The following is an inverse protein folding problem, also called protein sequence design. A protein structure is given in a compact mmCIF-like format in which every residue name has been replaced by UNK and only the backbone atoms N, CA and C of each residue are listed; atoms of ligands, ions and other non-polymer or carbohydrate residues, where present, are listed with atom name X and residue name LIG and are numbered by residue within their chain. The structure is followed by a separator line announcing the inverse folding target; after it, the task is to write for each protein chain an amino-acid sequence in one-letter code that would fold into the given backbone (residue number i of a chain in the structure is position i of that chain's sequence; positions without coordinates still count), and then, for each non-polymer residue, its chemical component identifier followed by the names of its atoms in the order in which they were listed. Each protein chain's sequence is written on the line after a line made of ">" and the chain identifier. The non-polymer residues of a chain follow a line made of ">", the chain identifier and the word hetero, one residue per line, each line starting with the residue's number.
data_IF_766497868283
#
_entry.id   IF_766497868283
#
_cell.length_a   1.000
_cell.length_b   1.000
_cell.length_c   1.000
_cell.angle_alpha   90.00
_cell.angle_beta   90.00
_cell.angle_gamma   90.00
#
_symmetry.space_group_name_H-M   'P 1'
#
loop_
_entity.id
_entity.type
_entity.pdbx_description
1 polymer ?
#
# COMPACT_ATOMS: atom_id res chain seq x y z
N UNK A 1 -34.70 -25.51 -0.64
CA UNK A 1 -34.13 -23.93 -1.57
C UNK A 1 -33.93 -23.46 -0.38
N UNK A 2 -32.43 -22.89 -0.87
CA UNK A 2 -31.60 -21.63 0.33
C UNK A 2 -32.16 -20.55 -0.75
N UNK A 3 -32.95 -19.56 0.33
CA UNK A 3 -33.04 -18.76 -0.07
C UNK A 3 -31.57 -17.67 -0.43
N UNK A 4 -31.26 -17.52 -1.83
CA UNK A 4 -30.06 -16.59 -2.16
C UNK A 4 -29.44 -15.57 -1.21
N UNK A 5 -29.03 -15.66 -0.39
CA UNK A 5 -28.27 -14.63 0.52
C UNK A 5 -27.86 -13.25 -0.61
N UNK A 6 -28.46 -12.54 -0.27
CA UNK A 6 -27.52 -11.38 -0.93
C UNK A 6 -26.60 -10.95 -0.17
N UNK A 7 -25.21 -10.72 -1.02
CA UNK A 7 -24.21 -10.40 -0.05
C UNK A 7 -24.65 -8.80 0.00
N UNK A 8 -25.08 -8.67 1.32
CA UNK A 8 -25.16 -6.97 1.59
C UNK A 8 -24.05 -6.50 1.78
N UNK A 9 -23.02 -5.71 1.62
CA UNK A 9 -22.15 -5.21 1.85
C UNK A 9 -22.19 -4.48 3.24
N UNK A 10 -21.46 -4.26 4.09
CA UNK A 10 -21.41 -3.49 5.35
C UNK A 10 -21.28 -1.73 4.84
N UNK A 11 -22.20 -0.81 5.51
CA UNK A 11 -22.25 0.45 4.91
C UNK A 11 -20.49 0.51 5.59
N UNK A 12 -20.36 2.01 5.67
CA UNK A 12 -19.19 2.78 5.68
C UNK A 12 -19.23 2.95 7.46
N UNK A 13 -20.33 3.62 7.83
CA UNK A 13 -20.87 3.76 9.17
C UNK A 13 -20.77 3.03 10.08
N UNK A 14 -20.92 1.52 9.85
CA UNK A 14 -21.34 -0.17 10.04
C UNK A 14 -19.84 0.08 10.53
N UNK A 15 -18.88 -0.30 9.39
CA UNK A 15 -17.40 -0.20 9.38
C UNK A 15 -16.70 0.20 10.12
N UNK A 16 -17.02 1.20 10.81
CA UNK A 16 -16.65 2.52 12.10
C UNK A 16 -16.51 1.67 13.16
N UNK A 17 -17.49 1.16 13.54
CA UNK A 17 -18.08 0.75 14.76
C UNK A 17 -16.96 -0.47 15.25
N UNK A 18 -16.58 -1.20 14.04
CA UNK A 18 -15.75 -2.41 14.04
C UNK A 18 -13.80 -2.37 14.16
N UNK A 19 -13.87 -0.44 13.54
CA UNK A 19 -12.70 -0.34 13.61
C UNK A 19 -11.70 -0.33 14.81
N UNK A 20 -10.32 -1.08 14.71
CA UNK A 20 -9.52 -1.33 15.84
C UNK A 20 -8.82 0.10 15.79
N UNK A 21 -9.20 1.15 16.78
CA UNK A 21 -8.62 2.12 17.20
C UNK A 21 -6.98 2.09 17.22
N UNK A 22 -6.11 3.20 17.15
CA UNK A 22 -4.84 3.22 17.10
C UNK A 22 -3.77 2.40 16.13
N UNK A 23 -4.48 1.66 14.67
CA UNK A 23 -3.56 1.27 13.96
C UNK A 23 -3.66 2.15 12.78
N UNK A 24 -4.30 3.30 13.04
CA UNK A 24 -3.74 4.64 11.57
C UNK A 24 -2.62 4.40 11.72
N UNK A 25 -1.08 3.90 11.27
CA UNK A 25 -0.09 4.40 11.27
C UNK A 25 0.38 3.53 9.88
N UNK A 26 1.64 4.13 9.43
CA UNK A 26 2.38 3.53 8.44
C UNK A 26 3.20 2.33 8.56
N UNK A 27 3.53 1.81 9.87
CA UNK A 27 3.94 0.81 10.10
C UNK A 27 3.34 0.07 11.25
N UNK A 28 2.90 -0.85 11.04
CA UNK A 28 2.79 -2.03 12.23
C UNK A 28 3.17 -3.11 12.83
N UNK A 29 3.51 -3.17 14.15
CA UNK A 29 4.61 -4.20 14.79
C UNK A 29 4.01 -5.27 15.37
N UNK A 30 4.59 -6.18 16.13
CA UNK A 30 3.85 -7.00 16.67
C UNK A 30 3.68 -6.18 18.16
N UNK A 31 3.94 -5.41 18.84
CA UNK A 31 3.80 -4.81 19.89
C UNK A 31 2.35 -3.96 19.66
N UNK A 32 2.13 -3.65 18.60
CA UNK A 32 0.75 -2.93 18.76
C UNK A 32 -0.18 -4.10 18.44
N UNK A 33 -0.35 -5.11 17.92
CA UNK A 33 -1.54 -6.32 17.83
C UNK A 33 -0.77 -7.48 19.05
N UNK A 34 -0.28 -7.32 19.48
CA UNK A 34 -0.28 -7.90 20.84
C UNK A 34 -1.40 -7.76 21.85
N UNK A 35 -1.27 -6.97 22.19
CA UNK A 35 -2.92 -6.22 23.38
C UNK A 35 -3.98 -6.97 22.44
N UNK A 36 -4.38 -6.93 21.27
CA UNK A 36 -5.61 -6.82 20.68
C UNK A 36 -5.95 -8.08 20.82
N UNK A 37 -4.47 -8.65 20.41
CA UNK A 37 -4.72 -10.68 20.51
C UNK A 37 -5.33 -10.97 21.72
N UNK A 38 -4.67 -10.74 22.32
CA UNK A 38 -4.50 -10.96 23.73
C UNK A 38 -5.98 -10.85 24.37
N UNK A 39 -6.98 -9.99 23.83
CA UNK A 39 -7.71 -9.22 24.49
C UNK A 39 -9.18 -10.21 24.15
N UNK A 40 -8.99 -10.56 22.44
CA UNK A 40 -9.61 -11.58 22.01
C UNK A 40 -9.42 -12.75 22.17
N UNK A 41 -8.14 -12.94 22.68
CA UNK A 41 -7.85 -14.73 23.22
C UNK A 41 -8.68 -15.05 24.56
N UNK A 42 -9.60 -13.63 24.81
CA UNK A 42 -10.32 -14.30 26.02
C UNK A 42 -11.88 -14.45 26.11
N UNK A 43 -12.51 -14.15 24.72
CA UNK A 43 -13.51 -14.34 23.44
C UNK A 43 -13.32 -15.68 22.74
N UNK A 44 -14.72 -17.23 23.55
CA UNK A 44 -14.29 -18.73 23.42
C UNK A 44 -14.88 -19.04 22.13
N UNK A 45 -15.21 -17.50 20.99
CA UNK A 45 -15.23 -17.93 19.40
C UNK A 45 -13.59 -17.77 18.83
N UNK A 46 -12.23 -17.15 19.54
CA UNK A 46 -11.24 -17.92 19.11
C UNK A 46 -10.81 -18.73 19.64
N UNK A 47 -9.27 -19.66 18.90
CA UNK A 47 -8.70 -20.51 19.66
C UNK A 47 -7.63 -19.67 18.82
N UNK A 48 -6.76 -19.38 19.88
CA UNK A 48 -5.20 -18.93 19.61
C UNK A 48 -4.39 -20.39 19.87
N UNK A 49 -3.60 -19.69 19.20
CA UNK A 49 -2.18 -21.06 19.04
C UNK A 49 -1.04 -20.36 18.60
N UNK A 50 0.27 -20.04 19.78
CA UNK A 50 1.30 -19.93 19.42
C UNK A 50 1.90 -21.24 18.06
N UNK A 51 2.23 -21.23 17.12
CA UNK A 51 2.84 -21.88 15.91
C UNK A 51 3.85 -22.21 16.22
N UNK A 52 4.59 -21.13 16.35
CA UNK A 52 6.05 -21.21 16.92
C UNK A 52 6.61 -19.29 17.07
N UNK A 53 8.05 -19.21 16.34
CA UNK A 53 8.44 -18.16 16.60
C UNK A 53 9.33 -17.75 15.27
N UNK A 54 9.37 -16.05 14.99
CA UNK A 54 10.96 -15.35 14.01
C UNK A 54 11.77 -16.09 14.18
N UNK A 55 12.99 -15.66 13.32
CA UNK A 55 14.24 -15.43 14.10
C UNK A 55 14.89 -14.95 14.53
N UNK A 56 14.38 -13.67 15.79
CA UNK A 56 14.33 -13.23 16.52
C UNK A 56 14.08 -13.66 17.69
N UNK A 57 13.20 -14.82 17.78
CA UNK A 57 12.40 -15.06 18.55
C UNK A 57 10.96 -15.19 19.42
N UNK A 58 10.45 -13.42 18.34
CA UNK A 58 9.12 -12.74 18.53
C UNK A 58 7.76 -14.13 18.06
N UNK A 59 6.84 -14.49 18.67
CA UNK A 59 6.11 -15.53 18.59
C UNK A 59 5.00 -15.58 17.88
N UNK A 60 4.84 -16.08 16.51
CA UNK A 60 3.55 -16.30 15.61
C UNK A 60 2.75 -16.39 15.99
N UNK A 61 1.25 -16.22 15.76
CA UNK A 61 0.05 -16.83 16.49
C UNK A 61 -0.81 -17.12 15.61
N UNK A 62 -1.40 -17.80 15.47
CA UNK A 62 -2.68 -18.73 14.48
C UNK A 62 -3.73 -18.89 15.51
N UNK A 63 -5.37 -18.09 14.80
CA UNK A 63 -6.25 -17.72 15.18
C UNK A 63 -7.51 -19.17 14.40
N UNK A 64 -7.83 -19.83 15.01
CA UNK A 64 -8.93 -20.70 14.88
C UNK A 64 -9.95 -20.24 14.76
N UNK A 65 -11.27 -20.69 13.68
CA UNK A 65 -12.72 -19.65 14.24
C UNK A 65 -13.37 -21.21 13.43
N UNK A 66 -14.56 -21.03 14.38
CA UNK A 66 -15.45 -22.22 13.40
C UNK A 66 -15.04 -23.51 13.25
N UNK A 67 -16.36 -24.35 12.92
CA UNK A 67 -16.08 -25.86 13.00
C UNK A 67 -16.63 -26.66 11.64
N UNK A 68 -16.55 -25.70 10.65
CA UNK A 68 -17.41 -26.56 9.13
C UNK A 68 -16.26 -26.91 8.45
N UNK A 69 -16.82 -28.09 7.73
CA UNK A 69 -15.94 -28.82 6.69
C UNK A 69 -14.44 -27.86 5.76
N UNK A 70 -15.63 -26.59 5.28
CA UNK A 70 -14.56 -25.64 4.69
C UNK A 70 -13.75 -24.77 5.19
N UNK A 71 -12.94 -25.40 4.87
CA UNK A 71 -10.97 -24.58 5.83
C UNK A 71 -10.81 -23.72 4.70
N UNK A 72 -10.34 -22.42 5.39
CA UNK A 72 -10.27 -21.14 4.77
C UNK A 72 -8.67 -20.75 5.38
N UNK A 73 -7.39 -20.64 4.80
CA UNK A 73 -6.63 -20.70 5.41
C UNK A 73 -6.08 -18.77 5.35
N UNK A 74 -5.87 -17.79 5.82
CA UNK A 74 -5.48 -16.66 6.06
C UNK A 74 -4.45 -16.21 6.75
N UNK A 75 -3.26 -15.25 5.57
CA UNK A 75 -2.41 -14.92 6.12
C UNK A 75 -1.85 -12.80 6.01
N UNK A 76 -1.30 -12.39 6.98
CA UNK A 76 -0.70 -11.62 6.18
C UNK A 76 0.75 -11.00 6.69
N UNK A 77 1.33 -9.80 6.05
CA UNK A 77 2.40 -9.09 6.51
C UNK A 77 3.43 -10.12 6.93
N UNK A 78 3.63 -11.08 5.64
CA UNK A 78 4.75 -12.11 5.24
C UNK A 78 6.15 -11.20 4.98
N UNK A 79 5.80 -9.71 3.95
CA UNK A 79 6.46 -8.92 3.90
C UNK A 79 6.28 -8.01 5.23
N UNK A 80 7.48 -7.33 6.16
CA UNK A 80 7.17 -6.72 7.25
C UNK A 80 6.37 -5.44 7.17
N UNK A 81 6.84 -4.59 5.99
CA UNK A 81 6.36 -3.17 5.94
C UNK A 81 5.28 -2.97 4.79
N UNK A 82 4.26 -4.27 4.91
CA UNK A 82 2.57 -4.36 4.39
C UNK A 82 1.72 -4.47 5.71
N UNK A 83 1.28 -3.87 6.22
CA UNK A 83 0.71 -3.37 7.56
C UNK A 83 -0.96 -3.34 7.77
N UNK A 84 -1.46 -3.19 5.51
CA UNK A 84 -2.51 -2.86 5.69
C UNK A 84 -3.63 -4.09 5.72
N UNK A 85 -3.23 -5.19 5.72
CA UNK A 85 -3.72 -6.33 5.98
C UNK A 85 -4.03 -7.03 7.60
N UNK A 86 -2.66 -6.90 8.25
CA UNK A 86 -3.20 -6.65 9.62
C UNK A 86 -3.99 -5.99 9.96
N UNK A 87 -4.08 -4.78 10.03
CA UNK A 87 -5.05 -4.05 10.52
C UNK A 87 -6.71 -4.48 10.24
N UNK A 88 -6.43 -4.62 8.90
CA UNK A 88 -7.53 -5.28 8.67
C UNK A 88 -8.12 -6.79 9.29
N UNK A 89 -7.37 -7.40 9.50
CA UNK A 89 -7.38 -8.67 10.64
C UNK A 89 -8.41 -8.50 11.87
N UNK A 90 -7.74 -6.76 12.46
CA UNK A 90 -8.33 -7.04 13.83
C UNK A 90 -9.45 -6.14 13.84
N UNK A 91 -9.80 -5.43 12.51
CA UNK A 91 -11.38 -4.89 12.59
C UNK A 91 -12.08 -6.34 12.36
N UNK A 92 -12.04 -7.40 11.19
CA UNK A 92 -12.27 -8.42 10.94
C UNK A 92 -12.50 -9.02 12.88
N UNK A 93 -11.97 -9.31 13.31
CA UNK A 93 -11.98 -9.85 14.64
C UNK A 93 -12.74 -9.41 15.64
N UNK A 94 -12.88 -7.94 14.96
CA UNK A 94 -13.97 -6.75 16.50
C UNK A 94 -15.42 -7.13 15.72
N UNK A 95 -15.14 -7.51 14.36
CA UNK A 95 -16.62 -7.65 13.41
C UNK A 95 -17.34 -8.97 14.12
N UNK A 96 -16.17 -10.26 14.15
CA UNK A 96 -16.81 -11.38 13.93
C UNK A 96 -16.96 -11.51 15.81
N UNK A 97 -16.16 -10.89 16.98
CA UNK A 97 -16.86 -10.64 17.91
C UNK A 97 -17.84 -10.07 18.41
N UNK A 98 -18.45 -8.94 17.54
CA UNK A 98 -19.70 -8.12 18.15
C UNK A 98 -20.70 -9.07 18.18
N UNK A 99 -21.79 -8.42 19.19
CA UNK A 99 -23.32 -9.87 19.67
C UNK A 99 -24.08 -9.63 18.76
N UNK A 100 -24.38 -8.32 17.72
CA UNK A 100 -24.66 -8.31 16.73
C UNK A 100 -24.78 -9.09 15.99
N UNK A 101 -23.71 -9.08 15.65
CA UNK A 101 -23.53 -10.07 14.40
C UNK A 101 -23.69 -11.43 14.66
N UNK A 102 -24.14 -11.71 15.65
CA UNK A 102 -24.66 -13.45 15.95
C UNK A 102 -25.52 -14.06 14.85
N UNK A 103 -26.25 -13.27 14.24
CA UNK A 103 -27.26 -14.52 13.18
C UNK A 103 -26.30 -14.16 11.76
N UNK A 104 -25.45 -13.49 11.31
CA UNK A 104 -24.05 -13.28 10.49
C UNK A 104 -23.64 -14.50 10.77
N UNK A 105 -22.91 -15.14 11.84
CA UNK A 105 -21.82 -15.45 12.53
C UNK A 105 -22.53 -17.04 12.25
N UNK A 106 -23.65 -17.44 12.81
CA UNK A 106 -24.77 -18.98 12.38
C UNK A 106 -24.35 -19.27 10.93
N UNK A 107 -24.84 -18.33 10.05
CA UNK A 107 -25.01 -19.00 8.58
C UNK A 107 -23.35 -19.54 8.37
N UNK A 108 -22.14 -19.33 8.81
CA UNK A 108 -21.20 -20.10 8.28
C UNK A 108 -20.63 -21.25 9.17
N UNK A 109 -20.19 -20.25 10.80
CA UNK A 109 -19.44 -21.30 12.00
C UNK A 109 -19.21 -22.82 11.68
N UNK A 110 -20.47 -23.47 10.97
CA UNK A 110 -20.61 -24.99 11.02
C UNK A 110 -20.27 -25.46 9.63
N UNK A 111 -19.90 -24.78 8.84
CA UNK A 111 -19.70 -24.77 7.56
C UNK A 111 -18.25 -24.63 6.89
N UNK A 112 -17.60 -23.32 7.23
CA UNK A 112 -16.37 -23.15 7.40
C UNK A 112 -15.78 -22.89 8.70
N UNK A 113 -14.48 -23.50 8.54
CA UNK A 113 -13.29 -23.38 9.53
C UNK A 113 -12.59 -22.54 8.96
N UNK A 114 -12.18 -21.37 9.64
CA UNK A 114 -11.48 -20.29 9.30
C UNK A 114 -10.04 -20.47 10.34
N UNK A 115 -8.60 -20.34 9.34
CA UNK A 115 -7.61 -20.22 10.19
C UNK A 115 -6.71 -18.61 9.70
N UNK A 116 -6.41 -18.18 10.33
CA UNK A 116 -5.88 -16.99 10.85
C UNK A 116 -4.61 -16.75 11.20
N UNK A 117 -3.77 -16.27 9.92
CA UNK A 117 -2.26 -16.03 10.84
C UNK A 117 -1.82 -14.72 10.62
N UNK A 118 -1.78 -13.90 11.72
CA UNK A 118 -2.12 -12.03 11.38
C UNK A 118 -1.19 -11.60 11.40
N UNK A 119 0.14 -12.01 11.92
CA UNK A 119 1.39 -11.14 11.01
C UNK A 119 2.91 -12.49 10.88
N UNK A 120 2.77 -12.62 9.75
CA UNK A 120 3.89 -13.81 9.69
C UNK A 120 5.44 -13.63 9.93
N UNK A 121 5.68 -12.43 9.46
CA UNK A 121 7.18 -11.68 9.73
C UNK A 121 7.25 -10.54 10.75
N UNK A 122 6.96 -10.70 11.91
CA UNK A 122 7.20 -9.62 13.02
C UNK A 122 8.05 -9.68 13.13
N UNK A 123 9.63 -10.21 12.90
CA UNK A 123 10.79 -9.31 12.55
C UNK A 123 11.03 -8.38 11.51
N UNK A 124 10.55 -8.76 10.48
CA UNK A 124 10.53 -7.75 9.09
C UNK A 124 9.35 -6.52 9.62
N UNK A 125 8.68 -6.74 10.20
CA UNK A 125 7.70 -5.84 10.84
C UNK A 125 8.06 -4.79 12.09
N UNK A 126 8.64 -5.25 12.24
CA UNK A 126 9.74 -4.68 13.80
C UNK A 126 10.34 -3.59 12.96
N UNK A 127 10.96 -4.36 11.78
CA UNK A 127 11.99 -3.33 11.30
C UNK A 127 11.14 -2.14 10.27
N UNK A 128 10.69 -2.33 9.92
CA UNK A 128 9.90 -1.68 8.86
C UNK A 128 10.47 -2.35 7.01
N UNK A 129 10.64 -3.31 7.36
CA UNK A 129 10.87 -4.33 5.47
C UNK A 129 10.32 -5.27 5.37
N UNK A 130 10.63 -5.25 3.90
CA UNK A 130 10.27 -6.49 3.31
C UNK A 130 10.55 -7.94 3.93
N UNK A 131 12.10 -8.15 4.07
CA UNK A 131 12.43 -9.09 4.18
C UNK A 131 12.34 -9.84 5.84
N UNK A 132 12.67 -10.49 5.88
CA UNK A 132 12.55 -10.91 7.76
C UNK A 132 14.36 -10.71 8.22
N UNK A 133 14.73 -11.03 8.92
CA UNK A 133 15.81 -10.50 9.93
C UNK A 133 16.85 -11.43 9.43
N UNK A 134 17.20 -11.91 8.59
CA UNK A 134 17.99 -12.86 7.79
C UNK A 134 18.09 -12.06 6.46
N UNK A 135 17.25 -11.42 6.02
CA UNK A 135 17.23 -10.78 4.94
C UNK A 135 16.99 -11.61 3.60
N UNK A 136 15.30 -12.59 3.94
CA UNK A 136 15.24 -13.51 2.94
C UNK A 136 14.08 -13.15 3.24
N UNK A 137 13.61 -13.05 1.64
CA UNK A 137 12.10 -12.47 1.22
C UNK A 137 11.26 -13.88 1.28
N UNK A 138 10.15 -13.80 2.15
CA UNK A 138 9.79 -15.18 2.75
C UNK A 138 8.64 -15.47 1.60
N UNK A 139 8.48 -14.88 1.03
CA UNK A 139 7.81 -14.98 -0.71
C UNK A 139 8.21 -15.40 -2.27
N UNK A 140 9.77 -15.27 -1.43
CA UNK A 140 10.50 -16.11 -2.59
C UNK A 140 11.17 -17.62 -1.69
N UNK A 141 10.86 -18.10 -1.07
CA UNK A 141 11.69 -18.91 -0.23
C UNK A 141 10.29 -20.38 0.12
N UNK A 142 9.28 -20.30 -0.84
CA UNK A 142 8.51 -21.60 -0.43
C UNK A 142 8.37 -23.05 -1.00
N UNK A 143 10.12 -22.89 -1.85
CA UNK A 143 10.09 -24.31 -2.29
C UNK A 143 11.37 -24.84 -1.50
N UNK A 144 12.56 -23.65 -0.53
CA UNK A 144 13.34 -24.14 -0.11
C UNK A 144 13.12 -24.38 1.45
N UNK A 145 12.08 -23.53 1.68
CA UNK A 145 11.55 -23.11 3.39
C UNK A 145 13.27 -22.76 4.29
N UNK A 146 13.72 -21.84 3.98
CA UNK A 146 14.79 -22.01 4.76
C UNK A 146 14.57 -20.89 6.00
N UNK A 147 13.32 -19.99 5.84
CA UNK A 147 13.12 -19.38 7.19
C UNK A 147 12.06 -20.08 8.00
N UNK A 148 12.18 -19.68 9.16
CA UNK A 148 11.21 -20.54 10.12
C UNK A 148 9.67 -19.89 9.90
N UNK A 149 9.58 -18.60 9.34
CA UNK A 149 7.98 -17.82 9.51
C UNK A 149 7.95 -18.72 7.88
N UNK A 150 8.49 -19.13 6.90
CA UNK A 150 8.05 -20.13 5.38
C UNK A 150 7.91 -21.36 5.78
N UNK A 151 8.76 -21.95 7.14
CA UNK A 151 8.15 -23.04 7.46
C UNK A 151 6.96 -23.37 8.50
N UNK A 152 6.85 -22.46 8.97
CA UNK A 152 5.59 -22.35 9.62
C UNK A 152 4.06 -22.33 9.09
N UNK A 153 4.16 -21.63 7.77
CA UNK A 153 3.14 -21.17 7.25
C UNK A 153 3.04 -22.40 6.49
N UNK A 154 4.23 -22.74 5.76
CA UNK A 154 3.36 -24.27 4.78
C UNK A 154 3.64 -25.37 5.99
N UNK A 155 3.71 -25.66 7.17
CA UNK A 155 3.13 -26.56 8.12
C UNK A 155 1.77 -26.45 8.60
N UNK A 156 1.27 -25.08 9.14
CA UNK A 156 0.20 -24.80 8.96
C UNK A 156 -1.10 -25.31 7.55
N UNK A 157 -0.92 -24.85 6.65
CA UNK A 157 -1.14 -25.25 5.52
C UNK A 157 -1.40 -26.69 4.97
N UNK A 158 -0.20 -27.44 5.31
CA UNK A 158 -0.28 -28.78 5.33
C UNK A 158 -0.75 -29.25 6.17
N UNK A 159 -1.12 -29.43 7.24
CA UNK A 159 -1.81 -30.15 8.35
C UNK A 159 -3.08 -29.38 8.27
N UNK A 160 -3.48 -28.24 8.32
CA UNK A 160 -4.85 -27.77 7.88
C UNK A 160 -5.78 -28.51 6.47
N UNK A 161 -5.04 -28.37 5.49
CA UNK A 161 -5.29 -28.73 3.97
C UNK A 161 -6.49 -28.19 3.99
N UNK A 162 -6.05 -26.52 3.73
CA UNK A 162 -7.13 -25.29 3.47
C UNK A 162 -7.87 -25.80 2.04
N UNK A 163 -9.29 -25.93 1.67
CA UNK A 163 -9.90 -25.76 0.62
C UNK A 163 -9.72 -24.42 -0.31
N UNK A 164 -9.41 -23.17 0.77
CA UNK A 164 -9.25 -21.72 0.27
C UNK A 164 -7.88 -21.01 1.00
N UNK A 165 -7.45 -20.07 0.03
CA UNK A 165 -6.02 -19.58 1.28
C UNK A 165 -6.18 -18.03 0.82
N UNK A 166 -6.97 -17.30 1.60
CA UNK A 166 -6.33 -16.23 1.16
C UNK A 166 -5.14 -15.35 1.59
N UNK A 167 -4.19 -15.03 0.40
CA UNK A 167 -2.35 -14.41 0.34
C UNK A 167 -2.91 -12.39 0.85
N UNK A 168 -2.95 -11.78 2.16
CA UNK A 168 -3.20 -10.53 2.00
C UNK A 168 -1.81 -9.94 1.99
N UNK A 169 -1.98 -9.06 0.74
CA UNK A 169 -0.26 -8.41 0.79
C UNK A 169 -0.78 -6.77 0.84
N UNK A 170 0.14 -5.97 0.98
CA UNK A 170 0.42 -4.54 0.04
C UNK A 170 1.54 -4.25 -1.78
N UNK A 171 0.96 -3.41 -2.17
CA UNK A 171 1.33 -3.04 -3.04
C UNK A 171 1.83 -1.51 -3.28
N UNK A 172 2.76 -0.98 -4.44
CA UNK A 172 3.64 0.11 -4.81
C UNK A 172 2.07 0.94 -5.24
N UNK A 173 2.09 1.87 -3.75
CA UNK A 173 1.35 3.26 -4.67
C UNK A 173 1.78 3.69 -5.55
N UNK A 174 2.77 3.27 -6.83
CA UNK A 174 2.98 4.03 -8.43
C UNK A 174 1.44 2.92 -9.43
N UNK A 175 1.31 1.97 -9.03
CA UNK A 175 0.12 1.24 -9.74
C UNK A 175 -1.06 2.11 -10.23
N UNK A 176 -1.60 2.00 -11.45
CA UNK A 176 -2.70 2.61 -11.85
C UNK A 176 -3.78 1.33 -12.12
N UNK A 177 -5.29 1.36 -12.27
CA UNK A 177 -5.99 0.74 -12.99
C UNK A 177 -6.16 0.35 -14.26
N UNK A 178 -4.90 -0.17 -15.25
CA UNK A 178 -5.08 -0.31 -16.20
C UNK A 178 -4.25 1.09 -16.61
N UNK A 179 -4.68 1.53 -18.32
CA UNK A 179 -4.01 3.37 -18.69
C UNK A 179 -5.00 3.86 -18.00
N UNK A 180 -5.88 3.82 -16.53
CA UNK A 180 -6.43 4.92 -16.46
C UNK A 180 -5.61 5.70 -15.16
N UNK A 181 -5.92 7.11 -14.94
CA UNK A 181 -5.29 8.42 -13.85
C UNK A 181 -5.30 7.77 -12.27
N UNK A 182 -6.19 6.87 -11.96
CA UNK A 182 -6.56 6.22 -11.00
C UNK A 182 -5.65 5.34 -10.25
N UNK A 183 -5.47 5.42 -9.04
CA UNK A 183 -4.94 4.32 -8.55
C UNK A 183 -5.54 2.99 -8.32
N UNK A 184 -4.21 2.47 -8.06
CA UNK A 184 -5.06 0.65 -7.68
C UNK A 184 -4.85 0.41 -6.37
N UNK A 185 -6.27 0.78 -6.15
CA UNK A 185 -6.57 0.58 -4.21
C UNK A 185 -6.56 -0.68 -3.76
N UNK A 186 -7.31 -1.75 -4.26
CA UNK A 186 -7.20 -2.79 -4.52
C UNK A 186 -6.42 -3.65 -5.46
N UNK A 187 -5.76 -4.58 -5.67
CA UNK A 187 -5.76 -5.69 -6.22
C UNK A 187 -6.27 -7.35 -6.29
N UNK A 188 -6.69 -8.01 -7.20
CA UNK A 188 -6.65 -9.34 -6.85
C UNK A 188 -6.30 -10.39 -8.18
N UNK A 189 -6.09 -11.47 -7.76
CA UNK A 189 -5.73 -12.28 -8.43
C UNK A 189 -5.67 -14.10 -7.92
N UNK A 190 -5.72 -14.58 -9.04
CA UNK A 190 -6.22 -16.30 -8.95
C UNK A 190 -4.71 -16.65 -9.28
N UNK A 191 -3.47 -16.48 -8.61
CA UNK A 191 -2.73 -17.26 -8.56
C UNK A 191 -2.42 -18.40 -9.95
N UNK A 192 -1.51 -18.64 -10.81
CA UNK A 192 -1.10 -19.00 -11.54
C UNK A 192 0.22 -20.65 -10.39
N UNK A 193 -0.45 -21.68 -10.88
CA UNK A 193 0.07 -22.95 -10.34
C UNK A 193 0.95 -23.94 -11.13
N UNK A 194 1.01 -23.15 -12.54
CA UNK A 194 1.88 -23.62 -13.33
C UNK A 194 2.29 -22.04 -14.79
N UNK A 195 3.12 -22.34 -15.33
CA UNK A 195 3.74 -21.55 -16.74
C UNK A 195 2.74 -21.15 -17.65
N UNK A 196 2.06 -22.10 -18.17
CA UNK A 196 1.30 -21.88 -18.93
C UNK A 196 -0.53 -21.50 -18.40
N UNK A 197 -0.03 -21.20 -17.21
CA UNK A 197 -1.34 -20.69 -16.61
C UNK A 197 -2.58 -21.26 -16.37
N UNK A 198 -2.78 -22.76 -16.55
CA UNK A 198 -4.37 -23.16 -16.46
C UNK A 198 -5.25 -22.85 -15.82
N UNK A 199 -6.11 -23.38 -16.53
CA UNK A 199 -7.64 -22.76 -15.04
C UNK A 199 -8.19 -24.95 -14.86
N UNK A 200 -7.50 -24.56 -13.40
CA UNK A 200 -7.80 -25.91 -13.01
C UNK A 200 -9.09 -25.72 -12.27
N UNK A 201 -10.08 -26.69 -11.23
CA UNK A 201 -11.10 -26.92 -10.96
C UNK A 201 -11.16 -25.78 -9.57
N UNK A 202 -9.71 -25.71 -9.10
CA UNK A 202 -9.01 -25.22 -7.30
C UNK A 202 -8.87 -23.51 -8.14
N UNK A 203 -8.50 -23.65 -9.18
CA UNK A 203 -8.39 -21.86 -9.41
C UNK A 203 -9.23 -21.42 -9.99
N UNK A 204 -9.88 -22.14 -10.86
CA UNK A 204 -11.24 -21.39 -10.91
C UNK A 204 -12.43 -21.13 -9.88
N UNK A 205 -12.64 -21.75 -9.25
CA UNK A 205 -13.28 -21.37 -7.52
C UNK A 205 -12.44 -19.99 -7.20
N UNK A 206 -11.29 -20.16 -6.96
CA UNK A 206 -11.00 -18.75 -6.76
C UNK A 206 -11.33 -17.18 -7.57
N UNK A 207 -10.67 -17.94 -8.90
CA UNK A 207 -11.49 -16.71 -10.23
C UNK A 207 -13.01 -16.40 -9.81
N UNK A 208 -13.95 -16.89 -9.20
CA UNK A 208 -15.40 -17.19 -9.11
C UNK A 208 -15.87 -16.42 -7.66
N UNK A 209 -14.85 -16.79 -6.74
CA UNK A 209 -14.47 -16.02 -5.70
C UNK A 209 -14.08 -14.53 -5.42
N UNK A 210 -13.03 -14.34 -6.78
CA UNK A 210 -12.91 -13.08 -6.73
C UNK A 210 -13.92 -12.27 -7.71
N UNK A 211 -14.62 -12.80 -8.49
CA UNK A 211 -15.78 -12.72 -8.94
C UNK A 211 -17.12 -11.72 -8.21
N UNK A 212 -17.19 -12.35 -6.63
CA UNK A 212 -17.95 -11.31 -5.61
C UNK A 212 -16.93 -10.27 -4.74
N UNK A 213 -15.98 -10.40 -5.07
CA UNK A 213 -14.89 -8.98 -4.27
C UNK A 213 -14.91 -8.05 -5.38
N UNK A 214 -14.92 -7.99 -6.78
CA UNK A 214 -15.26 -7.53 -7.41
C UNK A 214 -16.59 -6.63 -7.61
N UNK A 215 -17.68 -6.94 -7.02
CA UNK A 215 -18.45 -6.66 -7.47
C UNK A 215 -18.97 -5.86 -6.42
N UNK A 216 -18.53 -6.17 -5.01
CA UNK A 216 -18.21 -5.47 -3.67
C UNK A 216 -16.90 -4.00 -4.02
N UNK A 217 -16.41 -4.44 -4.39
CA UNK A 217 -15.26 -3.12 -4.68
C UNK A 217 -15.88 -2.30 -5.87
N UNK A 218 -16.29 -2.38 -6.79
CA UNK A 218 -17.33 -1.47 -8.14
C UNK A 218 -18.05 -1.08 -7.33
N UNK A 219 -18.74 -1.78 -6.14
CA UNK A 219 -20.06 -0.88 -5.68
C UNK A 219 -19.63 -0.02 -4.57
N UNK A 220 -18.06 -0.24 -3.91
CA UNK A 220 -18.24 0.83 -2.69
C UNK A 220 -17.14 1.70 -3.25
N UNK A 221 -16.06 1.30 -4.10
CA UNK A 221 -14.88 2.24 -4.42
C UNK A 221 -14.57 1.60 -6.17
N UNK A 222 -15.78 2.68 -6.87
CA UNK A 222 -15.49 1.99 -8.61
C UNK A 222 -14.44 2.86 -8.87
N UNK A 223 -13.39 2.08 -9.87
CA UNK A 223 -12.29 2.29 -10.82
C UNK A 223 -11.04 1.87 -10.10
N UNK A 224 -11.15 1.81 -8.70
CA UNK A 224 -9.83 1.75 -8.00
C UNK A 224 -9.52 0.10 -7.81
N UNK A 225 -10.39 -0.91 -8.37
CA UNK A 225 -10.25 -2.22 -8.36
C UNK A 225 -9.05 -2.74 -9.83
N UNK A 226 -7.87 -3.20 -9.65
CA UNK A 226 -6.94 -3.45 -10.28
C UNK A 226 -6.62 -5.23 -10.09
N UNK A 227 -5.91 -5.95 -11.19
CA UNK A 227 -5.77 -7.58 -11.61
C UNK A 227 -3.98 -7.52 -10.91
N UNK A 228 -4.01 -7.99 -10.54
CA UNK A 228 -2.20 -8.20 -9.94
C UNK A 228 -1.58 -8.59 -11.44
N UNK A 229 -0.60 -8.93 -11.21
CA UNK A 229 0.57 -9.41 -12.20
C UNK A 229 0.26 -11.12 -12.29
N UNK A 230 -0.03 -11.84 -13.09
CA UNK A 230 -0.23 -13.29 -13.04
C UNK A 230 1.02 -14.15 -13.25
N UNK A 231 2.22 -13.04 -13.68
CA UNK A 231 3.59 -14.68 -14.03
C UNK A 231 3.52 -15.86 -12.76
N UNK A 232 3.86 -16.52 -13.29
CA UNK A 232 3.85 -18.16 -12.23
C UNK A 232 5.53 -17.69 -11.92
N UNK A 233 5.71 -18.03 -10.38
CA UNK A 233 6.34 -18.04 -9.31
C UNK A 233 6.74 -19.32 -8.39
N UNK A 234 7.43 -20.48 -8.89
CA UNK A 234 7.35 -21.46 -8.13
C UNK A 234 7.84 -21.25 -6.91
N UNK A 235 8.11 -20.07 -6.48
CA UNK A 235 9.25 -19.73 -4.89
C UNK A 235 8.01 -18.89 -4.26
N UNK A 236 6.90 -18.74 -4.61
CA UNK A 236 5.75 -17.95 -4.09
C UNK A 236 5.15 -18.99 -3.48
N UNK A 237 4.37 -18.33 -2.31
CA UNK A 237 3.78 -19.10 -0.98
C UNK A 237 2.13 -19.26 -1.82
N UNK A 238 1.62 -18.29 -2.35
CA UNK A 238 0.55 -17.98 -3.54
C UNK A 238 -0.02 -19.34 -4.69
N UNK A 239 1.38 -19.36 -5.59
CA UNK A 239 1.69 -20.60 -6.61
C UNK A 239 1.68 -21.49 -5.64
N UNK A 240 2.39 -21.53 -5.36
CA UNK A 240 3.05 -22.99 -4.52
C UNK A 240 1.46 -23.28 -3.81
N UNK A 241 0.67 -22.73 -2.89
CA UNK A 241 -0.54 -22.77 -2.42
C UNK A 241 -1.71 -23.48 -3.54
N UNK A 242 -1.65 -22.69 -4.62
CA UNK A 242 -2.53 -22.86 -6.06
C UNK A 242 -2.39 -24.06 -6.24
N UNK A 243 -0.39 -24.70 -6.41
CA UNK A 243 -0.52 -25.96 -6.90
C UNK A 243 -0.71 -26.99 -6.26
N UNK A 244 -0.56 -26.89 -4.66
CA UNK A 244 -1.24 -27.75 -3.60
C UNK A 244 -2.86 -28.09 -3.78
N UNK A 245 -3.53 -27.51 -4.90
CA UNK A 245 -5.12 -27.58 -4.53
C UNK A 245 -5.79 -26.70 -3.70
N UNK A 246 -5.42 -25.76 -3.20
CA UNK A 246 -5.70 -24.49 -2.83
C UNK A 246 -6.55 -23.37 -3.25
N UNK A 247 -7.81 -23.11 -3.74
CA UNK A 247 -8.57 -22.19 -4.11
C UNK A 247 -7.81 -20.81 -3.58
N UNK A 248 -6.79 -20.38 -4.24
CA UNK A 248 -5.81 -19.38 -3.48
C UNK A 248 -6.42 -18.03 -3.99
N UNK A 249 -6.73 -16.94 -3.64
CA UNK A 249 -6.58 -15.14 -3.95
C UNK A 249 -5.88 -14.63 -3.13
N UNK A 250 -5.30 -14.08 -3.77
CA UNK A 250 -4.40 -12.83 -3.66
C UNK A 250 -5.31 -11.36 -3.27
N UNK A 251 -5.17 -10.50 -2.47
CA UNK A 251 -5.35 -9.26 -2.38
C UNK A 251 -4.17 -8.49 -2.01
N UNK A 252 -4.36 -7.75 -2.46
CA UNK A 252 -2.78 -6.64 -2.70
C UNK A 252 -3.54 -5.33 -2.46
N UNK A 253 -2.98 -4.44 -1.25
CA UNK A 253 -3.40 -2.90 -0.85
C UNK A 253 -2.85 -2.03 -1.31
N UNK A 254 -2.82 -1.41 -2.10
CA UNK A 254 -2.69 -0.56 -2.93
C UNK A 254 -3.37 1.22 -2.33
N UNK A 255 -2.33 2.01 -3.03
CA UNK A 255 -2.79 3.54 -2.31
C UNK A 255 -3.85 3.95 -3.19
N UNK A 256 -4.61 5.02 -2.20
CA UNK A 256 -5.80 5.63 -2.51
C UNK A 256 -4.99 7.15 -2.20
N UNK A 257 -5.58 8.38 -3.05
CA UNK A 257 -5.64 9.95 -2.91
C UNK A 257 -5.72 10.39 -0.90
N UNK A 258 -4.65 10.95 -0.48
CA UNK A 258 -4.94 11.43 0.74
C UNK A 258 -4.93 10.44 1.75
N UNK A 259 -4.78 9.34 1.48
CA UNK A 259 -4.70 8.25 2.85
C UNK A 259 -2.93 7.34 2.72
N UNK A 260 -2.69 7.97 3.42
CA UNK A 260 -0.93 7.60 3.40
C UNK A 260 -0.69 6.35 4.32
N UNK A 261 -1.56 6.38 5.22
CA UNK A 261 -1.91 4.67 5.90
C UNK A 261 -2.91 3.96 5.21
N UNK A 262 -3.40 3.94 3.78
CA UNK A 262 -4.08 2.93 3.57
C UNK A 262 -5.09 2.66 4.16
N UNK A 263 -6.01 3.56 4.80
CA UNK A 263 -7.12 3.20 5.48
C UNK A 263 -8.26 2.83 4.39
N UNK A 264 -8.16 3.68 3.66
CA UNK A 264 -9.69 3.33 2.34
C UNK A 264 -9.08 1.54 2.12
N UNK A 265 -7.70 1.49 1.98
CA UNK A 265 -7.77 -0.28 1.47
C UNK A 265 -8.06 -1.32 2.58
N UNK A 266 -7.63 -0.76 3.91
CA UNK A 266 -7.54 -1.63 5.21
C UNK A 266 -9.51 -1.72 5.17
N UNK A 267 -10.16 -0.83 5.63
CA UNK A 267 -11.58 -0.86 5.35
C UNK A 267 -12.14 -1.81 4.16
N UNK A 268 -11.46 -1.92 2.80
CA UNK A 268 -12.06 -2.45 1.96
C UNK A 268 -11.73 -3.97 2.18
N UNK A 269 -10.15 -4.58 2.36
CA UNK A 269 -9.60 -5.57 3.12
C UNK A 269 -10.39 -5.93 4.49
N UNK A 270 -10.82 -5.95 4.98
CA UNK A 270 -12.50 -6.08 6.09
C UNK A 270 -13.66 -6.22 5.80
N UNK A 271 -13.84 -5.81 4.65
CA UNK A 271 -15.08 -5.89 4.02
C UNK A 271 -14.87 -7.20 2.98
N UNK A 272 -14.06 -7.17 2.38
CA UNK A 272 -13.75 -8.56 1.55
C UNK A 272 -13.67 -9.76 2.36
N UNK A 273 -12.76 -9.69 3.45
CA UNK A 273 -12.58 -11.03 4.10
C UNK A 273 -14.34 -11.60 4.63
N UNK A 274 -14.83 -10.32 5.34
CA UNK A 274 -16.22 -10.38 5.48
C UNK A 274 -16.94 -11.31 4.87
N UNK A 275 -17.15 -10.69 3.49
CA UNK A 275 -17.84 -11.25 2.64
C UNK A 275 -17.75 -12.65 2.06
N UNK A 276 -16.39 -12.71 1.80
CA UNK A 276 -15.44 -13.88 1.40
C UNK A 276 -15.76 -15.67 2.20
N UNK A 277 -15.65 -14.95 3.31
CA UNK A 277 -16.37 -16.43 4.47
C UNK A 277 -17.76 -16.61 4.34
N UNK A 278 -18.17 -15.63 4.33
CA UNK A 278 -19.72 -15.64 3.83
C UNK A 278 -20.59 -16.45 2.24
N UNK A 279 -19.67 -15.65 1.17
CA UNK A 279 -19.82 -16.85 0.25
C UNK A 279 -18.87 -17.99 0.10
N UNK A 280 -18.09 -17.91 0.70
CA UNK A 280 -17.30 -19.77 0.85
C UNK A 280 -18.45 -20.36 1.70
N UNK A 281 -19.18 -20.19 2.49
CA UNK A 281 -20.09 -20.76 3.36
C UNK A 281 -21.18 -21.02 2.83
N UNK A 282 -22.07 -20.05 2.20
CA UNK A 282 -23.11 -20.14 1.28
C UNK A 282 -22.98 -20.72 -0.21
N UNK A 283 -21.79 -21.09 -0.71
CA UNK A 283 -21.30 -21.81 -2.14
C UNK A 283 -21.67 -20.55 -3.15
N UNK A 284 -22.09 -19.48 -2.36
CA UNK A 284 -22.26 -18.06 -3.17
C UNK A 284 -21.42 -18.11 -4.81
N UNK A 285 -20.34 -17.68 -4.50
CA UNK A 285 -19.20 -17.58 -5.67
C UNK A 285 -19.54 -18.45 -6.64
N UNK A 286 -19.42 -19.42 -6.67
CA UNK A 286 -20.14 -20.43 -7.83
C UNK A 286 -21.19 -20.18 -9.14
N UNK A 287 -22.04 -19.01 -8.75
CA UNK A 287 -22.58 -18.37 -9.44
C UNK A 287 -22.14 -17.26 -10.48
N UNK A 288 -20.92 -16.94 -9.62
CA UNK A 288 -19.90 -16.37 -10.54
C UNK A 288 -19.84 -16.70 -12.02
N UNK A 289 -19.60 -15.80 -13.09
CA UNK A 289 -18.75 -15.70 -14.14
C UNK A 289 -17.38 -15.76 -14.21
N UNK A 290 -16.27 -15.91 -15.16
CA UNK A 290 -15.13 -15.81 -15.53
C UNK A 290 -14.45 -14.84 -15.92
N UNK A 291 -15.90 -14.13 -16.73
CA UNK A 291 -15.71 -12.80 -17.62
C UNK A 291 -15.22 -11.77 -16.34
N UNK A 292 -16.31 -12.00 -15.31
CA UNK A 292 -16.25 -10.43 -14.22
C UNK A 292 -14.44 -10.93 -13.78
N UNK A 293 -13.55 -11.75 -13.68
CA UNK A 293 -12.19 -12.09 -13.20
C UNK A 293 -11.77 -11.72 -14.32
N UNK A 294 -11.98 -11.60 -15.85
CA UNK A 294 -11.22 -11.79 -16.98
C UNK A 294 -10.97 -10.43 -17.45
N UNK A 295 -12.53 -9.43 -16.64
CA UNK A 295 -12.54 -7.97 -17.12
C UNK A 295 -12.04 -6.91 -16.30
N UNK A 296 -10.82 -7.63 -15.29
CA UNK A 296 -10.12 -6.28 -13.99
C UNK A 296 -9.44 -6.33 -14.94
N UNK A 297 -8.87 -5.21 -15.14
CA UNK A 297 -7.63 -4.66 -15.38
C UNK A 297 -6.54 -5.20 -15.08
N UNK A 298 -5.73 -5.26 -15.62
CA UNK A 298 -4.05 -5.30 -15.12
C UNK A 298 -3.61 -4.26 -14.43
N UNK A 299 -2.72 -4.22 -13.44
CA UNK A 299 -2.09 -3.14 -13.21
C UNK A 299 -1.21 -2.68 -13.74
N UNK A 300 -0.96 -1.25 -14.67
CA UNK A 300 0.29 -0.75 -14.67
C UNK A 300 1.30 0.02 -13.94
N UNK A 301 2.47 -0.68 -13.75
CA UNK A 301 3.22 0.42 -12.72
C UNK A 301 3.90 1.23 -13.24
N UNK A 302 4.75 1.91 -12.07
CA UNK A 302 5.26 3.18 -12.45
C UNK A 302 4.30 4.48 -13.45
N UNK A 303 3.07 3.95 -13.08
CA UNK A 303 1.75 4.96 -14.16
C UNK A 303 1.73 6.05 -13.46
N UNK A 304 1.34 6.00 -11.90
CA UNK A 304 1.26 7.03 -10.61
C UNK A 304 2.47 8.00 -10.15
N UNK A 305 2.99 9.14 -10.27
CA UNK A 305 4.03 9.68 -9.35
C UNK A 305 3.64 10.72 -8.40
N UNK A 306 4.40 10.88 -7.50
CA UNK A 306 4.19 11.77 -6.22
C UNK A 306 3.90 12.82 -6.90
N UNK A 307 4.70 14.12 -7.61
CA UNK A 307 3.91 15.02 -8.05
C UNK A 307 4.33 14.81 -8.98
N UNK A 308 3.87 15.69 -10.13
CA UNK A 308 3.93 15.75 -11.24
C UNK A 308 3.53 17.27 -11.82
N UNK A 309 4.74 17.99 -12.36
CA UNK A 309 4.90 19.15 -12.95
C UNK A 309 4.62 19.36 -14.33
N UNK A 310 3.75 20.13 -15.02
CA UNK A 310 3.11 19.80 -16.03
C UNK A 310 3.82 21.02 -16.70
N UNK A 311 4.04 21.29 -18.01
CA UNK A 311 4.96 22.24 -18.95
C UNK A 311 5.67 23.57 -18.42
N UNK A 312 6.42 22.59 -17.74
CA UNK A 312 7.88 23.79 -17.30
C UNK A 312 8.36 23.84 -18.43
N UNK A 313 8.83 25.37 -18.36
CA UNK A 313 10.13 26.06 -19.65
C UNK A 313 10.95 25.41 -19.01
N UNK A 314 12.28 25.18 -19.85
CA UNK A 314 13.74 25.09 -19.57
C UNK A 314 14.53 25.48 -20.54
N UNK A 315 15.74 25.99 -19.96
CA UNK A 315 16.80 26.72 -21.26
C UNK A 315 18.12 26.42 -20.96
N UNK A 316 18.53 25.44 -21.86
CA UNK A 316 20.25 25.27 -22.00
C UNK A 316 20.96 25.47 -23.05
N UNK A 317 21.81 25.93 -23.25
CA UNK A 317 22.54 26.77 -24.41
C UNK A 317 22.03 27.57 -25.40
N UNK A 318 21.23 28.34 -24.81
CA UNK A 318 20.08 29.26 -25.93
C UNK A 318 18.70 28.02 -26.38
N UNK A 319 18.74 27.00 -26.49
CA UNK A 319 18.17 26.27 -26.42
C UNK A 319 16.83 26.16 -25.62
N UNK A 320 15.51 26.14 -26.11
CA UNK A 320 13.81 26.30 -25.20
C UNK A 320 13.25 25.07 -25.36
N UNK A 321 12.94 24.22 -24.42
CA UNK A 321 11.93 23.64 -24.29
C UNK A 321 10.62 23.45 -23.11
N UNK A 322 9.49 22.75 -23.83
CA UNK A 322 8.54 22.55 -22.59
C UNK A 322 8.60 20.97 -22.10
N UNK A 323 8.80 21.01 -20.82
CA UNK A 323 8.57 19.38 -20.28
C UNK A 323 7.96 19.42 -18.99
N UNK A 324 7.74 18.22 -19.19
CA UNK A 324 6.87 17.43 -17.69
C UNK A 324 7.95 16.97 -16.91
N UNK A 325 7.81 17.17 -15.48
CA UNK A 325 8.77 16.87 -14.57
C UNK A 325 8.06 15.89 -13.51
N UNK A 326 8.58 14.09 -13.27
CA UNK A 326 8.32 13.36 -12.15
C UNK A 326 8.85 13.52 -11.21
N UNK A 327 8.22 13.60 -10.09
CA UNK A 327 8.80 13.39 -8.56
C UNK A 327 8.42 12.35 -8.06
N UNK A 328 9.10 11.41 -7.61
CA UNK A 328 8.89 10.73 -6.23
C UNK A 328 9.80 10.85 -4.83
N UNK A 329 8.99 11.16 -3.46
CA UNK A 329 9.75 11.20 -2.58
C UNK A 329 10.05 9.40 -2.13
N UNK A 330 11.52 9.90 -1.73
CA UNK A 330 12.53 8.58 -1.41
C UNK A 330 13.08 8.55 0.02
N UNK A 331 12.28 9.61 0.95
CA UNK A 331 12.28 10.04 2.74
C UNK A 331 11.57 11.56 2.58
N UNK A 332 10.68 11.57 3.98
CA UNK A 332 10.35 13.06 4.08
C UNK A 332 11.03 13.97 3.62
N UNK A 333 12.46 14.20 4.09
CA UNK A 333 13.23 15.23 3.46
C UNK A 333 14.19 15.12 2.05
N UNK A 334 13.95 13.78 1.22
CA UNK A 334 14.35 13.58 0.04
C UNK A 334 13.45 13.51 -1.10
N UNK A 335 12.86 14.51 -1.90
CA UNK A 335 12.24 13.79 -3.18
C UNK A 335 13.00 13.86 -4.58
N UNK A 336 13.02 12.91 -5.33
CA UNK A 336 13.87 13.12 -6.54
C UNK A 336 13.03 13.00 -7.79
N UNK A 337 13.74 13.76 -8.69
CA UNK A 337 13.02 13.80 -10.30
C UNK A 337 13.44 12.10 -10.95
N UNK A 338 12.27 11.62 -11.32
CA UNK A 338 12.53 10.51 -11.59
C UNK A 338 12.60 10.69 -13.43
N UNK A 339 11.31 11.67 -13.60
CA UNK A 339 11.50 11.27 -15.16
C UNK A 339 11.26 12.70 -15.96
N UNK A 340 11.79 13.17 -17.14
CA UNK A 340 11.76 14.35 -17.27
C UNK A 340 11.56 14.10 -18.91
N UNK A 341 10.33 14.76 -19.54
CA UNK A 341 10.01 14.97 -20.98
C UNK A 341 8.71 14.73 -20.80
N UNK A 342 8.25 14.13 -21.92
CA UNK A 342 6.47 14.19 -22.37
C UNK A 342 6.00 13.15 -21.30
N UNK A 343 5.61 13.18 -20.34
CA UNK A 343 5.03 12.41 -19.49
C UNK A 343 3.26 12.22 -19.37
N UNK A 344 2.77 12.51 -20.67
CA UNK A 344 1.41 12.67 -21.22
C UNK A 344 0.50 11.25 -20.53
N UNK A 345 1.35 10.27 -20.40
CA UNK A 345 1.31 8.34 -20.21
C UNK A 345 1.11 8.78 -18.85
N UNK A 346 1.51 9.12 -17.51
CA UNK A 346 1.55 9.47 -16.47
C UNK A 346 0.31 10.49 -15.76
N UNK A 347 0.08 9.86 -14.45
CA UNK A 347 -1.07 10.43 -13.37
C UNK A 347 -0.45 10.58 -11.97
N UNK A 348 -0.32 12.06 -11.23
CA UNK A 348 0.19 11.95 -9.86
C UNK A 348 -0.95 12.16 -8.58
N UNK A 349 -0.24 11.92 -7.43
CA UNK A 349 -1.36 12.04 -6.58
C UNK A 349 -1.46 13.76 -6.48
N UNK A 350 -0.30 14.47 -6.62
CA UNK A 350 -0.53 15.52 -7.27
C UNK A 350 0.03 16.34 -8.55
N UNK A 351 -0.29 17.31 -9.07
CA UNK A 351 0.12 17.96 -10.25
C UNK A 351 -0.13 19.47 -10.17
N UNK A 352 0.92 20.07 -10.78
CA UNK A 352 1.00 21.42 -11.07
C UNK A 352 1.25 21.68 -12.68
N UNK A 353 0.20 22.65 -13.02
CA UNK A 353 0.36 23.33 -13.99
C UNK A 353 1.75 24.20 -13.91
N UNK A 354 2.52 24.12 -14.92
CA UNK A 354 3.43 25.08 -14.90
C UNK A 354 3.92 26.31 -16.07
N UNK A 355 2.69 26.49 -16.30
CA UNK A 355 2.52 27.00 -17.84
C UNK A 355 2.94 28.29 -17.65
N UNK A 356 3.77 29.11 -18.46
CA UNK A 356 4.81 30.51 -17.91
C UNK A 356 5.94 30.60 -17.21
N UNK A 357 5.80 29.71 -16.49
CA UNK A 357 7.37 29.46 -15.78
C UNK A 357 8.54 28.42 -16.07
N UNK A 358 9.39 29.17 -15.50
CA UNK A 358 10.17 28.58 -16.15
C UNK A 358 11.45 28.00 -15.14
N UNK A 359 11.98 26.81 -15.25
CA UNK A 359 13.06 26.15 -13.84
C UNK A 359 14.24 27.55 -13.76
N UNK A 360 14.58 27.35 -12.59
CA UNK A 360 15.53 28.00 -12.50
C UNK A 360 16.34 27.32 -11.13
N UNK A 361 17.88 26.81 -11.89
CA UNK A 361 18.44 26.25 -10.33
C UNK A 361 18.74 27.25 -9.38
N UNK A 362 18.17 26.73 -7.99
CA UNK A 362 18.49 27.50 -6.88
C UNK A 362 20.00 27.44 -6.35
N UNK A 363 20.21 28.44 -5.65
CA UNK A 363 21.70 28.99 -5.35
C UNK A 363 21.53 28.93 -3.77
N UNK A 364 22.80 28.40 -3.26
CA UNK A 364 22.88 28.13 -2.08
C UNK A 364 23.22 29.68 -0.56
N UNK A 365 22.57 29.77 0.27
CA UNK A 365 22.39 30.72 0.66
C UNK A 365 23.92 30.13 1.93
N UNK A 366 24.98 30.90 1.94
CA UNK A 366 26.14 30.52 2.74
C UNK A 366 25.82 30.92 4.29
N UNK A 367 25.57 29.94 5.26
CA UNK A 367 25.84 30.72 6.74
C UNK A 367 27.41 30.89 7.07
N UNK A 368 27.02 32.26 7.48
CA UNK A 368 28.58 33.10 8.13
C UNK A 368 28.26 33.24 9.56
N UNK A 369 26.96 33.47 9.97
CA UNK A 369 26.75 34.02 11.26
C UNK A 369 25.48 33.82 11.90
N UNK A 370 24.87 33.42 13.13
CA UNK A 370 23.54 32.98 13.63
C UNK A 370 22.15 33.71 12.43
N UNK A 371 21.21 32.69 12.02
CA UNK A 371 20.47 33.32 11.39
C UNK A 371 18.93 32.49 11.79
N UNK A 372 18.05 33.39 12.25
CA UNK A 372 16.52 33.36 12.43
C UNK A 372 15.58 33.14 11.47
N UNK A 373 15.52 32.18 11.19
CA UNK A 373 14.62 31.72 9.74
C UNK A 373 12.91 30.87 10.01
N UNK A 374 12.51 32.24 10.06
CA UNK A 374 10.76 32.24 9.84
C UNK A 374 10.85 32.19 8.57
N UNK A 375 9.02 31.57 8.22
CA UNK A 375 8.35 31.57 6.88
C UNK A 375 8.79 33.13 5.95
N UNK A 376 8.69 34.02 6.37
CA UNK A 376 9.05 35.59 5.51
C UNK A 376 9.91 35.57 4.89
N UNK A 377 11.15 35.47 6.05
CA UNK A 377 12.42 35.39 5.61
C UNK A 377 12.95 34.13 4.58
N UNK A 378 12.14 33.21 4.94
CA UNK A 378 12.83 32.32 3.89
C UNK A 378 12.16 32.45 2.84
N UNK A 379 10.37 33.10 2.53
CA UNK A 379 10.44 33.57 1.02
C UNK A 379 11.42 34.83 0.73
N UNK A 380 11.52 35.39 1.27
CA UNK A 380 12.47 36.68 0.73
C UNK A 380 13.70 35.98 0.53
N UNK A 381 14.34 35.34 0.64
CA UNK A 381 15.64 34.57 0.09
C UNK A 381 15.03 33.61 -1.15
N UNK A 382 14.07 32.87 -1.13
CA UNK A 382 13.95 32.31 -2.22
C UNK A 382 13.58 33.18 -3.52
N UNK A 383 12.91 34.21 -3.18
CA UNK A 383 12.69 34.76 -4.26
C UNK A 383 14.09 35.76 -4.73
N UNK A 384 15.19 35.53 -3.67
CA UNK A 384 16.61 36.31 -4.09
C UNK A 384 17.31 35.48 -4.85
N UNK A 385 16.40 33.96 -5.29
CA UNK A 385 16.77 32.39 -5.80
C UNK A 385 17.94 31.17 -4.70
N UNK A 386 17.90 31.97 -3.69
CA UNK A 386 18.31 30.88 -2.64
C UNK A 386 17.07 29.67 -2.24
N UNK A 387 17.51 28.44 -2.80
CA UNK A 387 16.69 27.22 -2.61
C UNK A 387 17.03 26.36 -1.14
N UNK A 388 18.34 26.39 -1.13
CA UNK A 388 19.42 26.29 -0.05
C UNK A 388 20.14 26.83 0.94
N UNK A 389 20.63 26.12 2.01
CA UNK A 389 21.80 26.62 2.77
C UNK A 389 23.35 25.42 2.70
N UNK A 390 24.46 26.21 2.84
CA UNK A 390 25.59 25.75 3.26
C UNK A 390 26.29 26.20 4.41
N UNK A 391 27.08 25.03 4.84
CA UNK A 391 27.86 25.51 6.10
C UNK A 391 27.70 25.09 7.26
N UNK A 392 28.11 25.82 8.59
CA UNK A 392 27.58 24.62 10.05
C UNK A 392 26.08 25.34 9.89
N UNK A 393 25.13 24.13 10.29
CA UNK A 393 23.73 23.74 10.49
C UNK A 393 23.46 24.65 11.78
N UNK A 394 24.54 24.64 12.53
CA UNK A 394 24.47 25.29 14.32
C UNK A 394 23.74 26.39 14.22
N UNK A 395 24.45 27.37 13.09
CA UNK A 395 24.02 28.91 12.31
C UNK A 395 22.69 29.12 12.59
N UNK A 396 21.91 28.13 12.03
CA UNK A 396 20.52 27.85 11.56
C UNK A 396 19.37 27.93 13.04
N UNK A 397 18.38 28.67 13.27
CA UNK A 397 17.08 28.64 13.80
C UNK A 397 16.68 28.25 12.84
N UNK A 398 15.70 27.24 12.49
CA UNK A 398 14.56 27.05 11.91
C UNK A 398 13.19 26.96 12.84
N UNK A 399 12.53 28.20 12.33
CA UNK A 399 11.18 28.73 12.69
C UNK A 399 10.47 28.71 11.32
N UNK A 400 10.44 27.49 10.62
CA UNK A 400 9.65 27.61 9.41
C UNK A 400 9.14 26.23 9.26
N UNK A 401 7.86 26.20 8.31
CA UNK A 401 7.45 24.93 8.41
C UNK A 401 7.76 24.51 6.50
N UNK A 402 8.20 25.14 5.97
CA UNK A 402 8.54 24.74 4.81
C UNK A 402 9.91 23.77 4.73
N UNK A 403 10.07 22.59 4.15
CA UNK A 403 11.30 22.28 4.10
C UNK A 403 12.97 22.66 3.86
N UNK A 404 13.30 22.98 5.28
CA UNK A 404 14.90 23.50 5.13
C UNK A 404 15.81 22.82 4.85
N UNK A 405 16.75 22.90 3.50
CA UNK A 405 17.92 21.95 3.37
C UNK A 405 18.79 22.56 3.52
N UNK A 406 19.81 22.23 4.38
CA UNK A 406 21.81 22.42 4.94
C UNK A 406 22.25 21.28 4.48
N UNK A 407 23.27 22.07 3.45
CA UNK A 407 24.32 20.73 3.09
C UNK A 407 23.96 19.94 1.76
N UNK A 408 22.47 20.06 1.23
CA UNK A 408 21.90 18.86 0.51
C UNK A 408 22.97 18.33 -0.65
N UNK A 409 22.25 16.82 -0.94
CA UNK A 409 23.03 16.33 -1.52
C UNK A 409 22.19 16.31 -3.12
N UNK A 410 23.29 16.03 -4.21
CA UNK A 410 22.53 15.98 -5.07
C UNK A 410 21.84 16.89 -5.89
N UNK A 411 22.00 17.75 -5.45
CA UNK A 411 21.61 19.45 -5.90
C UNK A 411 20.89 18.95 -7.64
N UNK A 412 19.60 20.01 -7.91
CA UNK A 412 19.56 19.97 -9.06
C UNK A 412 19.87 21.39 -9.79
N UNK A 413 20.53 20.98 -11.65
CA UNK A 413 21.36 21.41 -12.04
C UNK A 413 21.23 22.67 -13.01
N UNK A 414 21.53 22.93 -14.14
CA UNK A 414 21.30 24.16 -14.94
C UNK A 414 19.64 23.63 -15.85
N UNK A 415 19.84 21.95 -15.73
CA UNK A 415 18.54 22.13 -15.97
C UNK A 415 18.24 20.63 -15.09
N UNK A 416 16.60 20.37 -15.10
CA UNK A 416 16.06 19.05 -14.31
C UNK A 416 16.94 18.21 -14.86
N UNK A 417 17.53 16.97 -13.65
CA UNK A 417 17.90 15.68 -14.34
C UNK A 417 17.34 14.59 -13.66
N UNK A 418 17.18 13.32 -14.09
CA UNK A 418 16.69 11.89 -13.40
C UNK A 418 17.62 12.24 -12.39
N UNK A 419 17.12 11.44 -11.52
CA UNK A 419 17.65 10.83 -10.60
C UNK A 419 18.49 11.94 -9.05
N UNK A 420 18.37 13.20 -9.95
CA UNK A 420 18.84 14.75 -8.80
C UNK A 420 17.45 15.00 -7.70
N UNK A 421 17.91 15.37 -6.95
CA UNK A 421 17.19 16.32 -5.76
C UNK A 421 16.18 17.35 -6.39
N UNK A 422 14.43 16.99 -6.30
CA UNK A 422 13.68 18.02 -6.67
C UNK A 422 13.95 19.09 -5.49
N UNK A 423 14.63 19.81 -6.09
CA UNK A 423 14.75 21.38 -4.90
C UNK A 423 15.46 22.22 -5.84
N UNK A 424 14.72 23.02 -6.63
CA UNK A 424 14.59 23.85 -7.69
C UNK A 424 13.73 25.30 -7.78
N UNK A 425 13.47 26.18 -8.19
CA UNK A 425 12.80 27.52 -8.51
C UNK A 425 12.05 27.63 -9.40
N UNK A 426 10.57 28.14 -9.87
CA UNK A 426 9.95 27.94 -10.36
C UNK A 426 10.19 30.19 -10.81
N UNK A 427 10.03 30.37 -11.54
CA UNK A 427 10.50 32.19 -12.28
C UNK A 427 9.33 32.40 -13.71
N UNK A 428 9.12 33.59 -13.66
CA UNK A 428 8.26 34.01 -14.60
C UNK A 428 9.40 36.01 -14.44
N UNK A 429 8.43 36.61 -15.42
CA UNK A 429 9.38 38.09 -16.23
C UNK A 429 8.56 38.77 -14.40
N UNK A 430 8.06 38.68 -13.48
CA UNK A 430 8.04 38.94 -12.34
C UNK A 430 8.87 38.36 -11.30
N UNK A 431 9.69 37.72 -11.77
CA UNK A 431 11.21 36.43 -10.52
C UNK A 431 10.57 35.39 -10.33
N UNK A 432 10.90 34.84 -9.08
CA UNK A 432 11.01 33.86 -8.42
C UNK A 432 9.13 33.82 -7.83
N UNK A 433 8.76 32.66 -7.97
CA UNK A 433 7.00 32.55 -8.09
C UNK A 433 6.28 31.59 -7.21
N UNK A 434 7.16 30.49 -7.28
CA UNK A 434 7.34 29.37 -6.40
C UNK A 434 8.67 28.60 -6.04
N UNK A 435 8.79 27.81 -5.38
CA UNK A 435 10.02 27.12 -4.85
C UNK A 435 9.40 25.69 -5.05
N UNK A 436 10.27 24.47 -5.56
CA UNK A 436 9.86 23.01 -5.28
C UNK A 436 11.76 22.57 -4.31
N UNK A 437 11.14 22.46 -2.99
CA UNK A 437 11.81 22.20 -1.92
C UNK A 437 11.82 20.69 -1.66
N UNK A 438 13.16 19.77 -1.99
CA UNK A 438 12.56 18.34 -1.46
C UNK A 438 11.75 17.62 -2.01
N UNK A 439 10.94 18.38 -3.25
CA UNK A 439 9.77 17.90 -3.77
C UNK A 439 8.39 18.15 -3.61
N UNK A 440 8.46 18.91 -2.52
CA UNK A 440 7.04 20.16 -2.32
C UNK A 440 7.41 21.04 -2.32
N UNK A 441 5.94 21.59 -3.45
CA UNK A 441 5.59 23.23 -3.95
C UNK A 441 5.64 23.92 -2.98
N UNK A 442 6.15 25.64 -2.51
CA UNK A 442 5.92 26.24 -1.77
C UNK A 442 5.47 27.53 -3.12
N UNK A 443 3.98 27.96 -2.63
CA UNK A 443 4.08 29.17 -3.31
C UNK A 443 4.21 30.30 -2.64
N UNK A 444 4.89 31.61 -2.59
CA UNK A 444 5.89 32.43 -2.41
C UNK A 444 4.96 33.36 -2.37
N UNK A 445 3.77 33.68 -3.24
CA UNK A 445 2.84 34.58 -3.21
C UNK A 445 1.94 34.37 -1.82
N UNK A 446 1.28 33.50 -1.05
CA UNK A 446 0.40 32.53 0.15
C UNK A 446 1.24 32.25 0.90
N UNK A 447 2.28 31.52 0.65
CA UNK A 447 3.68 31.20 1.62
C UNK A 447 2.63 29.70 2.18
N UNK A 448 2.60 29.23 1.57
CA UNK A 448 1.67 27.79 1.03
C UNK A 448 2.64 26.67 1.19
N UNK A 449 2.31 25.60 1.63
CA UNK A 449 3.04 24.63 1.21
C UNK A 449 1.58 23.13 0.39
N UNK A 450 1.71 23.24 -1.10
CA UNK A 450 1.17 22.81 -1.53
C UNK A 450 1.21 21.42 -1.76
N UNK A 451 2.04 20.83 -2.06
CA UNK A 451 2.23 19.35 -1.84
C UNK A 451 3.08 18.94 -0.74
N UNK A 452 2.00 18.80 0.56
CA UNK A 452 2.33 18.25 1.71
C UNK A 452 2.79 16.90 1.37
N UNK A 453 3.67 15.98 1.93
CA UNK A 453 4.25 14.85 1.35
C UNK A 453 3.03 13.89 1.68
N UNK A 454 2.73 12.64 0.77
CA UNK A 454 1.76 12.13 1.29
C UNK A 454 1.37 11.26 -0.97
N UNK A 455 -0.01 10.70 -0.64
CA UNK A 455 -0.74 10.55 -1.56
C UNK A 455 -1.86 11.15 -1.71
#
# INVERSE_FOLDING_TARGET
>A
MVQAMTLTPITDQQYQQYQQSGLDKPQLTYSDIAPILAEHGKNALFSFTQIGQSVQGTPIWQIDIGTGETRVLAWSQMHGDESTATAALMDFLNFIAADEQADWRQQWLSKVQLRIIPMLNPDGAAAGNRLNAMGIDINRDAKALQTPEGRLLMQAAKQFKAQFALNLHDQNRFYSVGDSDKTTTISLLAPAFNVSKDIDATRHKAMQLIGDMHDLVQQQLPGYLGKYNDTYSVRSFGDTFAGMGMSTVLIESGAYPKDDNRQVARKLNAQLLIMSVQSIGSQAYAKQSLDTYHAIPFNRSDAIKDVLVNNLTITVAKQQAQVDLALEFKSPQHAVITEVGDLCINSAYHQFDATGLSYQQGKAYKLTAALTLDNARFIELMRQGYSHFSGDAALLSQQTEFPVLVNPRGLAKQAPQRHHGATFLLANEKGVQFAMLAGQLVNLSTGQVMYPRGT
#
